data_IF_831878986687
#
_entry.id   IF_831878986687
#
_cell.length_a   1.000
_cell.length_b   1.000
_cell.length_c   1.000
_cell.angle_alpha   90.00
_cell.angle_beta   90.00
_cell.angle_gamma   90.00
#
_symmetry.space_group_name_H-M   'P 1'
#
loop_
_entity.id
_entity.type
_entity.pdbx_description
1 polymer ?
#
# COMPACT_ATOMS: atom_id res chain seq x y z
N UNK A 1 -2.35 22.21 -8.36
CA UNK A 1 -3.11 22.31 -7.16
C UNK A 1 -3.75 21.20 -6.80
N UNK A 2 -3.87 20.53 -5.87
CA UNK A 2 -4.86 19.26 -5.36
C UNK A 2 -6.10 19.18 -4.29
N UNK A 3 -7.23 19.44 -4.88
CA UNK A 3 -8.17 20.41 -3.88
C UNK A 3 -9.25 18.98 -4.05
N UNK A 4 -9.61 18.79 -2.59
CA UNK A 4 -10.74 17.93 -1.85
C UNK A 4 -11.44 18.34 -0.87
N UNK A 5 -12.88 17.75 -0.38
CA UNK A 5 -13.38 17.91 0.82
C UNK A 5 -13.33 17.21 1.57
N UNK A 6 -12.64 16.31 1.25
CA UNK A 6 -12.03 15.31 2.16
C UNK A 6 -10.45 15.55 2.04
N UNK A 7 -9.57 14.62 2.80
CA UNK A 7 -8.43 14.53 3.16
C UNK A 7 -7.03 14.61 2.00
N UNK A 8 -7.89 14.51 1.14
CA UNK A 8 -6.76 14.46 -0.34
C UNK A 8 -6.61 13.19 -0.79
N UNK A 9 -6.29 12.43 -0.23
CA UNK A 9 -5.34 11.20 0.08
C UNK A 9 -5.61 10.47 -1.82
N UNK A 10 -6.45 10.42 -1.99
CA UNK A 10 -7.05 10.16 -3.31
C UNK A 10 -6.21 10.54 -4.46
N UNK A 11 -6.80 12.20 -4.80
CA UNK A 11 -5.89 12.95 -5.52
C UNK A 11 -4.25 12.46 -5.37
N UNK A 12 -3.85 12.08 -4.41
CA UNK A 12 -2.00 11.89 -4.42
C UNK A 12 -1.97 11.23 -5.08
N UNK A 13 -2.43 10.22 -5.13
CA UNK A 13 -2.23 9.25 -5.62
C UNK A 13 -2.62 8.88 -7.12
N UNK A 14 -3.60 9.66 -7.74
CA UNK A 14 -3.76 9.79 -9.00
C UNK A 14 -2.84 10.30 -9.55
N UNK A 15 -1.86 11.73 -8.62
CA UNK A 15 -0.88 13.12 -8.85
C UNK A 15 0.31 12.34 -9.47
N UNK A 16 0.85 11.24 -8.39
CA UNK A 16 1.52 10.16 -8.48
C UNK A 16 1.82 9.96 -9.61
N UNK A 17 0.36 8.68 -10.18
CA UNK A 17 -0.21 8.14 -10.99
C UNK A 17 0.54 9.02 -12.66
N UNK A 18 -0.08 10.10 -12.54
CA UNK A 18 0.05 11.23 -13.79
C UNK A 18 1.73 11.73 -13.70
N UNK A 19 2.16 11.86 -12.54
CA UNK A 19 3.73 11.93 -12.83
C UNK A 19 4.77 11.72 -13.29
N UNK A 20 4.21 10.37 -12.91
CA UNK A 20 5.03 8.75 -13.50
C UNK A 20 5.04 8.74 -15.13
N UNK A 21 4.06 9.71 -15.77
CA UNK A 21 3.85 9.70 -17.03
C UNK A 21 4.61 11.06 -17.72
N UNK A 22 5.02 11.89 -17.06
CA UNK A 22 5.91 13.32 -17.29
C UNK A 22 7.11 13.28 -16.83
N UNK A 23 7.95 12.55 -16.34
CA UNK A 23 8.71 12.59 -15.61
C UNK A 23 9.97 13.44 -15.34
N UNK A 24 10.45 14.58 -16.78
CA UNK A 24 11.10 15.44 -16.62
C UNK A 24 10.19 16.71 -16.68
N UNK A 25 9.16 17.12 -15.85
CA UNK A 25 8.53 18.19 -15.55
C UNK A 25 8.99 18.28 -13.99
N UNK A 26 9.18 19.34 -13.83
CA UNK A 26 9.25 19.82 -12.24
C UNK A 26 7.71 20.25 -11.74
N UNK A 27 7.14 19.95 -10.58
CA UNK A 27 6.16 19.84 -10.23
C UNK A 27 6.36 20.67 -9.01
N UNK A 28 5.36 21.67 -8.32
CA UNK A 28 5.02 22.39 -7.01
C UNK A 28 3.87 21.93 -6.76
N UNK A 29 3.51 21.01 -5.62
CA UNK A 29 2.24 20.54 -4.85
C UNK A 29 1.94 21.73 -4.21
N UNK A 30 0.82 22.02 -4.06
CA UNK A 30 -0.45 22.66 -3.09
C UNK A 30 -1.36 21.73 -3.08
N UNK A 31 -1.44 21.62 -1.62
CA UNK A 31 -2.92 20.87 -1.02
C UNK A 31 -4.24 21.80 -0.49
N UNK A 32 -4.97 21.49 -0.73
CA UNK A 32 -6.19 22.54 -0.71
C UNK A 32 -7.06 21.04 0.00
N UNK A 33 -7.22 20.26 1.30
CA UNK A 33 -8.30 19.49 1.55
C UNK A 33 -9.39 20.02 2.34
N UNK A 34 -10.58 19.11 2.60
CA UNK A 34 -11.44 19.69 3.43
C UNK A 34 -12.21 21.29 2.74
N UNK A 35 -11.99 21.43 1.39
CA UNK A 35 -12.42 22.78 0.76
C UNK A 35 -14.21 22.41 0.83
N UNK A 36 -14.61 23.29 1.41
CA UNK A 36 -16.21 22.89 1.63
C UNK A 36 -16.67 24.34 2.07
N UNK A 37 -16.00 25.59 1.68
CA UNK A 37 -17.18 26.85 1.36
C UNK A 37 -16.34 27.81 0.27
N UNK A 38 -17.38 28.71 -0.06
CA UNK A 38 -17.06 30.09 -1.26
C UNK A 38 -15.74 30.63 -0.72
N UNK A 39 -15.32 30.92 0.60
CA UNK A 39 -14.58 31.57 1.12
C UNK A 39 -13.09 30.69 1.15
N UNK A 40 -13.10 29.99 1.26
CA UNK A 40 -11.99 28.53 0.89
C UNK A 40 -11.50 28.56 -0.75
N UNK A 41 -12.70 28.66 -1.30
CA UNK A 41 -12.40 29.05 -3.08
C UNK A 41 -11.45 29.90 -3.32
N UNK A 42 -12.15 31.26 -2.79
CA UNK A 42 -11.59 32.34 -3.20
C UNK A 42 -9.71 32.45 -2.67
N UNK A 43 -9.58 31.89 -1.61
CA UNK A 43 -8.21 31.81 -1.19
C UNK A 43 -7.87 30.50 -2.33
N UNK A 44 -8.39 29.68 -3.04
CA UNK A 44 -7.13 28.47 -3.67
C UNK A 44 -7.32 29.34 -4.97
N UNK A 45 -8.21 30.25 -5.20
CA UNK A 45 -8.02 30.82 -7.03
C UNK A 45 -7.15 32.02 -6.65
N UNK A 46 -6.81 32.95 -5.52
CA UNK A 46 -5.84 33.77 -5.26
C UNK A 46 -4.35 33.21 -4.92
N UNK A 47 -4.12 31.96 -4.78
CA UNK A 47 -3.01 31.37 -4.74
C UNK A 47 -2.97 30.79 -6.13
N UNK A 48 -3.78 30.36 -7.20
CA UNK A 48 -3.88 29.76 -8.15
C UNK A 48 -3.06 31.25 -9.45
N UNK A 49 -3.16 32.35 -9.07
CA UNK A 49 -3.30 33.69 -9.69
C UNK A 49 -1.73 34.15 -9.75
N UNK A 50 -1.18 33.55 -8.32
CA UNK A 50 0.39 34.03 -8.19
C UNK A 50 1.31 32.77 -8.43
N UNK A 51 0.77 31.91 -9.61
CA UNK A 51 1.64 30.36 -9.30
C UNK A 51 1.56 30.67 -11.15
N UNK A 52 2.79 30.43 -12.02
CA UNK A 52 3.07 30.36 -13.04
C UNK A 52 2.31 29.10 -13.38
N UNK A 53 0.96 29.22 -14.58
CA UNK A 53 0.88 27.86 -14.95
C UNK A 53 0.27 26.66 -13.90
N UNK A 54 -0.76 27.34 -13.41
CA UNK A 54 -1.38 26.70 -12.08
C UNK A 54 -2.38 25.37 -13.48
N UNK A 55 -2.43 24.45 -12.32
CA UNK A 55 -3.44 23.27 -12.75
C UNK A 55 -4.01 22.85 -11.24
N UNK A 56 -5.38 22.85 -11.70
CA UNK A 56 -6.41 22.50 -10.66
C UNK A 56 -6.88 21.04 -10.94
N UNK A 57 -6.44 19.69 -9.86
CA UNK A 57 -7.39 18.33 -9.60
C UNK A 57 -8.13 18.51 -8.47
N UNK A 58 -9.68 18.22 -8.96
CA UNK A 58 -10.10 18.58 -7.65
C UNK A 58 -10.98 16.65 -7.86
N UNK A 59 -11.12 16.27 -6.55
CA UNK A 59 -12.45 15.31 -5.77
C UNK A 59 -13.42 16.20 -4.99
N UNK A 60 -14.40 16.93 -5.28
CA UNK A 60 -15.05 17.68 -4.68
C UNK A 60 -16.68 16.63 -5.01
N UNK A 61 -17.58 16.14 -4.22
CA UNK A 61 -18.61 16.03 -4.38
C UNK A 61 -19.86 17.17 -4.70
N UNK A 62 -19.99 18.51 -3.48
CA UNK A 62 -20.86 19.21 -3.60
C UNK A 62 -21.19 20.21 -4.66
N UNK A 63 -21.96 20.14 -5.46
CA UNK A 63 -22.08 20.89 -6.60
C UNK A 63 -22.13 22.31 -6.50
N UNK A 64 -22.58 22.95 -5.63
CA UNK A 64 -22.15 24.55 -5.49
C UNK A 64 -20.99 24.68 -4.77
N UNK A 65 -20.08 24.55 -4.31
CA UNK A 65 -18.39 24.26 -4.46
C UNK A 65 -17.86 24.18 -5.83
N UNK A 66 -17.92 22.80 -6.01
CA UNK A 66 -17.56 22.62 -7.52
C UNK A 66 -17.95 23.65 -8.17
N UNK A 67 -18.95 24.17 -9.08
CA UNK A 67 -19.28 24.75 -9.75
C UNK A 67 -18.93 26.09 -9.43
N UNK A 68 -18.77 26.96 -8.33
CA UNK A 68 -17.99 27.91 -7.83
C UNK A 68 -16.63 28.04 -8.67
N UNK A 69 -15.90 26.56 -8.20
CA UNK A 69 -14.59 26.67 -8.74
C UNK A 69 -14.24 26.37 -10.12
N UNK A 70 -15.04 25.67 -10.50
CA UNK A 70 -15.32 25.99 -12.36
C UNK A 70 -15.49 27.12 -12.60
N UNK A 71 -16.39 27.88 -12.28
CA UNK A 71 -16.69 29.38 -13.33
C UNK A 71 -15.63 30.33 -12.59
N UNK A 72 -15.10 30.19 -11.54
CA UNK A 72 -13.48 31.12 -11.05
C UNK A 72 -12.81 30.50 -12.02
N UNK A 73 -12.19 29.11 -12.13
CA UNK A 73 -11.27 28.58 -13.25
C UNK A 73 -11.16 28.98 -14.55
N UNK A 74 -12.60 29.01 -15.35
CA UNK A 74 -12.94 29.25 -16.18
C UNK A 74 -12.73 31.50 -16.54
N UNK A 75 -13.09 32.11 -15.64
CA UNK A 75 -13.16 33.19 -15.83
C UNK A 75 -11.41 33.64 -15.69
N UNK A 76 -10.24 33.03 -15.23
CA UNK A 76 -8.81 33.35 -14.81
C UNK A 76 -8.20 32.37 -15.68
N UNK A 77 -8.58 31.74 -16.72
CA UNK A 77 -8.45 30.60 -17.61
C UNK A 77 -7.32 29.71 -16.93
N UNK A 78 -7.95 28.71 -15.48
CA UNK A 78 -6.81 28.28 -14.95
C UNK A 78 -7.21 26.65 -15.23
N UNK A 79 -6.50 25.64 -16.02
CA UNK A 79 -7.19 24.23 -16.07
C UNK A 79 -7.70 23.60 -14.94
N UNK A 80 -8.94 23.01 -15.14
CA UNK A 80 -9.28 22.52 -13.85
C UNK A 80 -10.47 21.30 -14.02
N UNK A 81 -9.76 20.20 -13.97
CA UNK A 81 -9.89 18.45 -13.88
C UNK A 81 -10.89 18.12 -12.83
N UNK A 82 -11.84 18.19 -12.45
CA UNK A 82 -12.94 17.25 -11.83
C UNK A 82 -12.66 15.69 -12.12
N UNK A 83 -11.97 14.71 -10.62
CA UNK A 83 -11.71 12.95 -11.02
C UNK A 83 -13.13 12.36 -11.26
N UNK A 84 -13.79 13.20 -10.24
CA UNK A 84 -15.22 12.51 -10.24
C UNK A 84 -16.14 12.75 -10.66
N UNK A 85 -16.85 13.82 -12.02
CA UNK A 85 -17.15 14.97 -12.86
C UNK A 85 -17.92 13.36 -13.60
N UNK A 86 -17.12 12.93 -14.59
CA UNK A 86 -17.23 11.75 -15.49
C UNK A 86 -18.14 10.67 -14.98
N UNK A 87 -17.23 10.18 -13.60
CA UNK A 87 -17.69 8.94 -13.32
C UNK A 87 -19.08 8.72 -12.48
N UNK A 88 -19.63 9.89 -11.51
CA UNK A 88 -20.48 9.50 -10.78
C UNK A 88 -21.36 9.81 -11.61
N UNK A 89 -22.05 10.76 -12.51
CA UNK A 89 -23.31 10.21 -13.54
C UNK A 89 -23.00 8.88 -14.20
N UNK A 90 -22.26 8.54 -15.10
CA UNK A 90 -22.28 6.74 -15.20
C UNK A 90 -22.36 6.13 -14.32
N UNK A 91 -22.11 6.42 -13.34
CA UNK A 91 -22.34 5.38 -12.29
C UNK A 91 -23.70 5.46 -11.75
N UNK A 92 -24.37 6.56 -11.76
CA UNK A 92 -25.97 6.86 -10.98
C UNK A 92 -26.76 5.86 -12.54
N UNK A 93 -26.32 6.04 -13.30
CA UNK A 93 -27.27 5.37 -14.92
C UNK A 93 -26.54 3.68 -14.41
N UNK A 94 -25.91 3.12 -14.32
CA UNK A 94 -25.94 1.62 -14.09
C UNK A 94 -26.44 1.04 -12.82
N UNK A 95 -26.38 1.86 -12.04
CA UNK A 95 -27.01 1.49 -10.75
C UNK A 95 -28.34 1.80 -10.34
N UNK A 96 -28.94 2.62 -11.52
CA UNK A 96 -30.24 3.43 -11.52
C UNK A 96 -30.37 3.90 -10.10
N UNK A 97 -29.62 4.25 -9.65
CA UNK A 97 -29.24 5.08 -8.00
C UNK A 97 -28.63 6.38 -7.95
N UNK A 98 -29.12 7.69 -7.45
CA UNK A 98 -28.33 8.71 -7.06
C UNK A 98 -27.60 8.69 -6.27
N UNK A 99 -26.53 9.10 -6.28
CA UNK A 99 -25.10 9.33 -5.45
C UNK A 99 -25.27 10.15 -4.25
N UNK A 100 -24.98 9.87 -2.95
CA UNK A 100 -25.38 10.85 -2.22
C UNK A 100 -24.59 11.90 -1.66
N UNK A 101 -23.63 11.93 -2.56
CA UNK A 101 -22.85 13.19 -2.85
C UNK A 101 -22.12 13.99 -1.11
N UNK A 102 -21.74 13.09 -0.51
CA UNK A 102 -21.90 13.16 1.13
C UNK A 102 -20.00 13.60 0.71
N UNK A 103 -19.40 14.28 1.32
CA UNK A 103 -18.25 14.81 1.58
C UNK A 103 -17.31 13.76 2.28
N UNK A 104 -16.51 13.35 2.45
CA UNK A 104 -15.61 12.43 3.13
C UNK A 104 -16.47 10.88 3.17
N UNK A 105 -17.49 10.13 2.73
CA UNK A 105 -18.17 9.30 2.70
C UNK A 105 -17.42 8.27 2.83
N UNK A 106 -16.00 8.09 1.95
CA UNK A 106 -15.30 6.94 2.26
C UNK A 106 -14.29 6.53 3.59
N UNK A 107 -14.52 7.83 4.31
CA UNK A 107 -14.00 7.41 5.86
C UNK A 107 -15.17 7.90 6.89
N UNK A 108 -16.04 7.04 6.51
CA UNK A 108 -16.98 6.75 7.53
C UNK A 108 -15.95 5.71 8.54
N UNK A 109 -16.67 5.48 10.02
CA UNK A 109 -16.59 4.78 10.87
C UNK A 109 -17.69 3.10 10.88
N UNK A 110 -17.35 2.42 9.82
CA UNK A 110 -17.99 1.18 9.60
C UNK A 110 -17.61 -0.02 9.53
N UNK A 111 -17.80 -1.11 9.99
CA UNK A 111 -17.19 -2.08 10.00
C UNK A 111 -16.21 -2.51 9.11
N UNK A 112 -15.92 -2.02 7.73
CA UNK A 112 -14.51 -1.93 7.18
C UNK A 112 -13.42 -1.84 7.91
N UNK A 113 -13.76 -0.17 8.20
CA UNK A 113 -12.63 0.53 9.04
C UNK A 113 -12.55 -0.26 10.36
N UNK A 114 -13.09 -0.72 10.85
CA UNK A 114 -12.83 -1.45 12.40
C UNK A 114 -12.12 -2.81 11.83
N UNK A 115 -12.46 -3.41 10.71
CA UNK A 115 -11.86 -4.50 10.78
C UNK A 115 -9.97 -4.23 9.81
N UNK A 116 -9.95 -3.25 9.32
CA UNK A 116 -8.47 -2.94 9.37
C UNK A 116 -7.71 -2.12 10.37
N UNK A 117 -8.27 -1.78 11.14
CA UNK A 117 -7.30 -1.46 12.60
C UNK A 117 -7.51 -2.36 13.19
N UNK A 118 -8.57 -3.65 13.25
CA UNK A 118 -7.97 -4.54 14.05
C UNK A 118 -6.98 -5.76 13.06
N UNK A 119 -6.94 -5.54 11.78
CA UNK A 119 -6.22 -6.77 10.73
C UNK A 119 -4.49 -6.04 11.08
N UNK A 120 -4.38 -4.12 10.99
CA UNK A 120 -3.32 -3.63 11.63
C UNK A 120 -2.32 -3.85 13.11
N UNK A 121 -3.32 -3.89 13.76
CA UNK A 121 -2.94 -4.48 14.96
C UNK A 121 -2.38 -5.69 15.18
N UNK A 122 -2.88 -6.63 14.86
CA UNK A 122 -2.65 -8.07 14.64
C UNK A 122 -1.30 -7.68 13.54
N UNK A 123 -1.20 -7.90 12.56
CA UNK A 123 -0.08 -7.11 11.95
C UNK A 123 1.47 -6.78 12.82
N UNK A 124 1.17 -5.76 13.88
CA UNK A 124 1.88 -5.03 14.01
C UNK A 124 2.86 -5.88 15.49
N UNK A 125 1.99 -6.79 15.93
CA UNK A 125 2.13 -7.49 17.13
C UNK A 125 2.80 -9.11 16.72
N UNK A 126 2.02 -9.23 15.74
CA UNK A 126 2.88 -10.62 14.82
C UNK A 126 4.08 -10.24 13.63
N UNK A 127 4.77 -9.17 13.38
CA UNK A 127 5.76 -8.74 12.69
C UNK A 127 7.07 -9.62 13.34
N UNK A 128 7.70 -9.81 12.44
CA UNK A 128 9.39 -10.55 12.66
C UNK A 128 9.53 -11.86 13.57
N UNK A 129 8.64 -12.34 13.89
CA UNK A 129 8.35 -13.87 14.16
C UNK A 129 7.68 -14.20 15.54
N UNK A 130 7.21 -12.71 16.04
CA UNK A 130 6.76 -12.52 17.73
C UNK A 130 5.36 -13.12 17.46
N UNK A 131 5.13 -13.73 18.49
CA UNK A 131 3.91 -14.16 19.16
C UNK A 131 3.10 -15.52 17.96
N UNK A 132 4.14 -16.37 17.96
CA UNK A 132 4.35 -17.75 17.04
C UNK A 132 3.04 -18.18 16.97
N UNK A 133 2.46 -18.48 18.64
CA UNK A 133 0.84 -19.48 19.53
C UNK A 133 -0.11 -18.48 18.80
N UNK A 134 -0.23 -17.50 18.27
CA UNK A 134 -1.39 -16.71 17.96
C UNK A 134 -1.13 -16.49 16.26
N UNK A 135 -0.38 -16.81 15.78
CA UNK A 135 0.04 -16.51 14.17
C UNK A 135 -0.75 -17.44 13.44
N UNK A 136 -1.62 -18.45 13.93
CA UNK A 136 -2.37 -19.61 13.23
C UNK A 136 -3.84 -18.71 13.45
N UNK A 137 -4.08 -17.46 13.64
CA UNK A 137 -5.21 -16.76 13.44
C UNK A 137 -5.18 -15.40 12.60
N UNK A 138 -3.93 -15.76 12.07
CA UNK A 138 -3.76 -14.40 10.68
C UNK A 138 -4.37 -15.13 9.49
N UNK A 139 -4.87 -14.23 8.71
CA UNK A 139 -5.34 -14.88 7.18
C UNK A 139 -4.22 -14.92 6.42
N UNK A 140 -2.95 -14.28 6.79
CA UNK A 140 -1.75 -14.66 5.61
C UNK A 140 -0.60 -14.69 6.54
N UNK A 141 0.18 -15.60 6.42
CA UNK A 141 1.44 -15.62 6.97
C UNK A 141 2.71 -15.64 5.80
N UNK A 142 3.68 -14.57 6.32
CA UNK A 142 4.72 -14.78 5.19
C UNK A 142 5.44 -14.77 5.66
N UNK A 143 6.89 -15.73 5.03
CA UNK A 143 7.62 -16.63 5.39
C UNK A 143 8.86 -16.33 4.63
N UNK A 144 10.19 -16.29 5.07
CA UNK A 144 11.17 -15.99 4.10
C UNK A 144 12.53 -15.01 4.94
N UNK A 145 13.70 -15.43 4.62
CA UNK A 145 14.85 -15.08 5.00
C UNK A 145 14.83 -13.51 5.24
N UNK A 146 15.61 -13.02 6.67
CA UNK A 146 15.84 -11.72 6.57
C UNK A 146 16.48 -10.74 5.56
N UNK A 147 15.52 -9.15 5.41
CA UNK A 147 15.27 -8.30 4.22
C UNK A 147 14.86 -8.98 3.17
N UNK A 148 14.19 -9.57 3.06
CA UNK A 148 12.93 -9.76 1.57
C UNK A 148 11.81 -9.53 1.82
N UNK A 149 11.63 -8.23 2.41
CA UNK A 149 10.61 -7.02 2.31
C UNK A 149 9.57 -7.63 3.07
N UNK A 150 9.53 -8.36 4.46
CA UNK A 150 8.78 -9.04 4.43
C UNK A 150 7.54 -8.08 5.48
N UNK A 151 8.10 -7.78 6.66
CA UNK A 151 7.77 -6.26 7.21
C UNK A 151 6.27 -5.58 6.51
N UNK A 152 7.26 -4.57 5.59
CA UNK A 152 6.62 -3.62 4.90
C UNK A 152 5.71 -4.14 4.20
N UNK A 153 5.51 -5.20 3.19
CA UNK A 153 4.65 -6.30 3.16
C UNK A 153 2.98 -6.59 4.05
N UNK A 154 3.76 -6.83 4.69
CA UNK A 154 2.30 -7.23 6.31
C UNK A 154 1.98 -6.10 6.52
N UNK A 155 2.52 -5.14 6.53
CA UNK A 155 1.47 -3.60 6.72
C UNK A 155 1.35 -3.19 5.41
N UNK A 156 1.87 -3.36 4.38
CA UNK A 156 0.95 -2.77 2.98
C UNK A 156 -1.01 -3.80 2.97
N UNK A 157 -0.48 -4.97 3.39
CA UNK A 157 -1.55 -6.16 3.59
C UNK A 157 -2.61 -5.63 5.02
N UNK A 158 -1.99 -5.24 5.91
CA UNK A 158 -2.37 -4.79 7.34
C UNK A 158 -3.58 -3.92 6.90
N UNK A 159 -2.99 -2.61 6.29
CA UNK A 159 -3.99 -1.60 5.86
C UNK A 159 -4.69 -1.88 4.59
N UNK A 160 -4.84 -2.93 4.35
CA UNK A 160 -6.02 -3.86 3.21
C UNK A 160 -6.39 -4.59 3.90
N UNK A 161 -6.60 -4.40 5.33
CA UNK A 161 -7.57 -5.52 6.17
C UNK A 161 -7.50 -7.10 6.43
N UNK A 162 -6.54 -7.15 6.07
CA UNK A 162 -5.43 -8.83 5.91
C UNK A 162 -4.53 -9.24 7.39
N UNK A 163 -5.03 -9.76 8.08
CA UNK A 163 -4.15 -10.23 9.39
C UNK A 163 -3.10 -11.28 8.74
N UNK A 164 -2.01 -10.27 8.73
CA UNK A 164 -0.68 -10.39 8.88
C UNK A 164 0.56 -11.35 9.94
N UNK A 165 0.52 -12.66 9.63
CA UNK A 165 1.85 -12.75 10.34
C UNK A 165 3.43 -12.88 9.80
N UNK A 166 4.69 -12.12 10.29
CA UNK A 166 5.47 -12.17 9.25
C UNK A 166 6.49 -12.96 9.97
N UNK A 167 6.87 -14.32 9.55
CA UNK A 167 7.93 -14.97 10.41
C UNK A 167 8.98 -15.54 9.38
N UNK A 168 10.42 -14.82 9.84
CA UNK A 168 11.50 -14.75 9.73
C UNK A 168 11.73 -15.97 9.18
N UNK A 169 12.75 -16.61 8.89
CA UNK A 169 13.53 -18.03 8.59
C UNK A 169 15.03 -17.64 8.91
N UNK A 170 15.30 -18.98 10.05
CA UNK A 170 16.46 -18.59 10.50
C UNK A 170 17.35 -20.14 10.56
N UNK A 171 18.41 -20.03 9.98
CA UNK A 171 18.87 -21.49 9.77
C UNK A 171 19.21 -22.13 11.13
N UNK A 172 18.12 -24.11 10.92
CA UNK A 172 18.53 -24.74 11.94
C UNK A 172 17.44 -24.30 12.93
N UNK A 173 16.29 -23.25 13.24
CA UNK A 173 15.72 -23.14 13.23
C UNK A 173 13.79 -23.74 13.23
N UNK A 174 13.29 -24.97 13.63
CA UNK A 174 12.44 -25.44 13.39
C UNK A 174 11.12 -24.39 14.11
N UNK A 175 9.99 -24.00 12.92
CA UNK A 175 8.54 -23.98 13.23
C UNK A 175 7.69 -24.74 13.86
N UNK A 176 7.26 -23.92 14.99
CA UNK A 176 5.96 -25.13 14.98
C UNK A 176 5.23 -25.85 13.99
N UNK A 177 4.53 -27.02 14.25
CA UNK A 177 4.19 -27.77 13.22
C UNK A 177 2.48 -27.16 12.87
N UNK A 178 2.24 -26.20 13.75
CA UNK A 178 0.75 -25.80 13.86
C UNK A 178 0.65 -24.29 12.97
N UNK A 179 1.84 -23.72 12.66
CA UNK A 179 2.41 -23.06 11.83
C UNK A 179 1.76 -23.58 10.00
N UNK A 180 2.02 -24.63 10.01
CA UNK A 180 2.19 -25.21 8.64
C UNK A 180 0.22 -25.89 8.62
N UNK A 181 -0.04 -26.48 9.83
CA UNK A 181 -1.45 -26.96 9.81
C UNK A 181 -2.71 -26.21 9.67
N UNK A 182 -2.11 -24.48 9.73
CA UNK A 182 -2.70 -23.83 10.37
C UNK A 182 -4.75 -23.31 9.11
N UNK A 183 -5.10 -22.30 8.92
CA UNK A 183 -6.18 -22.28 7.77
C UNK A 183 -5.18 -21.00 7.13
N UNK A 184 -4.11 -20.40 7.79
CA UNK A 184 -3.60 -19.20 7.34
C UNK A 184 -3.22 -19.55 5.70
N UNK A 185 -3.52 -18.68 5.10
CA UNK A 185 -2.51 -19.14 3.53
C UNK A 185 -1.22 -18.24 3.68
N UNK A 186 -0.30 -19.66 3.57
CA UNK A 186 1.59 -19.39 3.27
C UNK A 186 1.76 -19.03 2.28
N UNK A 187 2.71 -17.97 2.40
CA UNK A 187 3.69 -17.64 1.32
C UNK A 187 5.05 -17.55 1.61
N UNK A 188 6.10 -17.97 0.94
CA UNK A 188 7.27 -18.07 1.06
C UNK A 188 7.89 -16.80 -0.22
N UNK A 189 7.96 -15.54 0.72
CA UNK A 189 9.70 -14.67 -0.32
C UNK A 189 11.00 -15.28 -0.10
N UNK A 190 11.29 -15.03 -1.51
CA UNK A 190 12.79 -15.26 -2.07
C UNK A 190 13.56 -14.21 -3.02
N UNK A 191 14.46 -14.02 -2.38
CA UNK A 191 15.20 -13.08 -3.57
C UNK A 191 16.56 -13.81 -3.84
N UNK A 192 17.53 -12.84 -5.10
CA UNK A 192 18.68 -13.03 -5.63
C UNK A 192 19.90 -12.82 -4.13
N UNK A 193 20.61 -13.81 -4.08
CA UNK A 193 21.63 -13.69 -3.39
C UNK A 193 22.49 -12.36 -3.33
N UNK A 194 22.96 -11.79 -4.74
CA UNK A 194 23.78 -10.50 -4.56
C UNK A 194 22.83 -9.47 -4.23
N UNK A 195 21.44 -9.82 -4.83
CA UNK A 195 20.89 -8.86 -3.94
C UNK A 195 20.50 -8.54 -2.46
N UNK A 196 20.44 -9.68 -2.30
CA UNK A 196 20.18 -9.64 -0.75
C UNK A 196 21.63 -9.29 0.10
N UNK A 197 22.66 -10.11 -0.23
CA UNK A 197 23.58 -8.99 -0.07
C UNK A 197 23.91 -7.65 0.08
N UNK A 198 23.64 -6.82 -1.21
CA UNK A 198 23.62 -5.33 -1.14
C UNK A 198 22.42 -4.80 -0.26
N UNK A 199 21.27 -5.46 -0.18
CA UNK A 199 20.36 -4.40 0.67
C UNK A 199 21.19 -5.03 2.14
N UNK A 200 21.66 -5.81 2.53
CA UNK A 200 22.07 -6.18 4.24
C UNK A 200 23.59 -4.98 4.83
N UNK A 201 24.39 -4.85 3.47
CA UNK A 201 25.31 -4.27 3.99
C UNK A 201 24.48 -2.89 3.47
N UNK A 202 23.76 -2.45 3.13
CA UNK A 202 23.05 -0.58 2.85
C UNK A 202 22.75 -0.94 4.63
N UNK A 203 22.16 -2.04 5.27
CA UNK A 203 21.43 -1.66 6.53
C UNK A 203 22.55 -1.75 7.08
N UNK A 204 23.57 -2.63 7.31
CA UNK A 204 24.49 -2.36 8.17
C UNK A 204 25.33 -1.17 8.24
N UNK A 205 25.27 0.01 6.88
CA UNK A 205 26.12 0.96 7.28
C UNK A 205 25.10 1.92 7.60
N UNK A 206 23.74 1.90 7.40
CA UNK A 206 22.92 2.59 7.97
C UNK A 206 22.67 2.82 9.79
N UNK A 207 23.12 1.59 10.01
CA UNK A 207 23.48 1.06 11.44
C UNK A 207 24.24 1.30 11.84
N UNK A 208 25.89 1.90 11.31
CA UNK A 208 27.11 1.75 11.55
C UNK A 208 27.56 0.27 12.59
N UNK A 209 26.81 -0.95 12.15
CA UNK A 209 27.46 -1.61 12.47
C UNK A 209 28.56 -2.67 11.54
N UNK A 210 29.41 -2.38 12.30
CA UNK A 210 30.55 -3.53 11.92
C UNK A 210 31.13 -4.68 12.37
N UNK A 211 30.08 -5.45 12.98
CA UNK A 211 30.58 -6.21 13.68
C UNK A 211 30.07 -8.33 12.87
N UNK A 212 29.35 -8.05 12.26
CA UNK A 212 28.16 -9.31 11.35
C UNK A 212 28.75 -9.58 10.32
N UNK A 213 30.23 -9.97 9.84
CA UNK A 213 31.00 -9.81 8.93
C UNK A 213 29.87 -11.46 8.13
N UNK A 214 29.77 -12.69 9.19
CA UNK A 214 28.48 -13.44 8.43
C UNK A 214 27.64 -12.81 7.77
N UNK A 215 26.60 -11.77 8.63
CA UNK A 215 25.43 -11.27 7.74
C UNK A 215 24.78 -11.25 6.41
N UNK A 216 26.58 -10.73 5.70
CA UNK A 216 26.88 -10.52 4.59
C UNK A 216 27.32 -11.44 3.65
N UNK A 217 28.06 -12.55 4.16
CA UNK A 217 28.83 -13.18 3.64
C UNK A 217 27.91 -14.26 2.50
N UNK A 218 28.15 -14.33 1.43
CA UNK A 218 27.87 -14.73 0.13
C UNK A 218 27.15 -16.33 0.15
N UNK A 219 28.07 -17.06 1.04
CA UNK A 219 27.92 -18.36 1.20
C UNK A 219 26.96 -18.88 2.24
N UNK A 220 27.12 -17.82 3.22
CA UNK A 220 25.85 -18.17 4.30
C UNK A 220 24.67 -17.20 3.80
N UNK A 221 24.75 -16.40 2.98
CA UNK A 221 22.95 -15.65 2.29
C UNK A 221 22.51 -17.21 1.29
N UNK A 222 23.75 -18.29 0.21
CA UNK A 222 23.05 -18.89 -0.37
C UNK A 222 22.57 -19.60 0.17
N UNK A 223 23.36 -20.55 1.32
CA UNK A 223 22.65 -21.56 2.48
C UNK A 223 21.38 -21.33 2.52
N UNK A 224 21.06 -19.70 3.44
CA UNK A 224 19.93 -19.81 4.14
C UNK A 224 18.92 -19.79 2.74
N UNK A 225 19.19 -19.68 1.96
CA UNK A 225 17.82 -18.87 0.92
C UNK A 225 17.36 -20.00 0.33
N UNK A 226 18.89 -21.29 0.11
CA UNK A 226 18.54 -22.52 -0.15
C UNK A 226 17.76 -23.60 0.45
N UNK A 227 18.07 -23.27 2.18
CA UNK A 227 17.30 -24.14 3.18
C UNK A 227 15.81 -23.55 2.98
N UNK A 228 15.38 -22.38 3.02
CA UNK A 228 14.06 -21.66 2.67
C UNK A 228 13.25 -22.42 1.77
N UNK A 229 14.14 -22.32 0.51
CA UNK A 229 13.45 -23.12 -0.47
C UNK A 229 13.03 -24.54 -0.61
N UNK A 230 14.34 -25.10 -0.07
CA UNK A 230 14.05 -26.67 0.35
C UNK A 230 12.54 -26.50 1.36
N UNK A 231 12.57 -25.97 2.48
CA UNK A 231 11.31 -26.11 3.28
C UNK A 231 10.21 -25.33 2.58
N UNK A 232 10.10 -24.67 1.78
CA UNK A 232 8.88 -24.27 1.03
C UNK A 232 8.19 -25.02 -0.07
N UNK A 233 9.07 -25.98 -0.26
CA UNK A 233 8.76 -27.19 -1.44
C UNK A 233 8.39 -28.44 -0.92
N UNK A 234 9.12 -28.75 0.27
CA UNK A 234 8.39 -29.71 1.31
C UNK A 234 7.07 -29.40 1.50
N UNK A 235 6.92 -28.01 2.43
CA UNK A 235 5.34 -27.79 2.85
C UNK A 235 4.57 -27.19 1.76
N UNK A 236 5.10 -27.46 0.13
CA UNK A 236 3.79 -27.14 -0.84
C UNK A 236 3.56 -25.99 -0.81
N UNK A 237 4.58 -24.53 0.32
CA UNK A 237 4.29 -23.42 0.25
C UNK A 237 4.56 -22.64 -1.51
N UNK A 238 3.58 -21.71 -2.00
CA UNK A 238 3.93 -20.93 -3.06
C UNK A 238 5.27 -19.86 -2.82
N UNK A 239 5.92 -19.58 -3.95
CA UNK A 239 7.04 -19.07 -3.81
C UNK A 239 7.54 -17.70 -4.23
N UNK A 240 7.28 -16.26 -3.98
CA UNK A 240 7.55 -15.00 -4.55
C UNK A 240 8.72 -14.83 -4.81
N UNK A 241 9.35 -14.40 -5.69
CA UNK A 241 10.48 -13.83 -5.72
C UNK A 241 10.11 -12.32 -5.88
N UNK A 242 10.83 -11.29 -4.61
CA UNK A 242 11.04 -10.30 -5.01
C UNK A 242 12.24 -9.29 -5.02
N UNK A 243 13.24 -9.75 -5.84
CA UNK A 243 14.52 -9.48 -6.25
C UNK A 243 14.34 -8.08 -6.71
N UNK A 244 12.91 -8.14 -7.95
CA UNK A 244 12.76 -6.66 -8.89
C UNK A 244 11.55 -6.50 -8.62
N UNK A 245 11.05 -6.68 -7.55
CA UNK A 245 9.10 -6.78 -7.37
C UNK A 245 8.97 -4.93 -5.98
N UNK A 246 8.58 -3.90 -6.18
CA UNK A 246 7.58 -3.68 -4.87
C UNK A 246 7.37 -3.82 -4.23
N UNK A 247 7.14 -3.72 -2.75
CA UNK A 247 5.68 -3.71 -2.25
C UNK A 247 4.76 -4.13 -2.23
N UNK A 248 4.29 -3.11 -3.20
CA UNK A 248 2.81 -2.93 -3.85
C UNK A 248 2.61 -4.23 -4.67
N UNK A 249 3.75 -4.65 -5.61
CA UNK A 249 3.77 -5.60 -6.31
C UNK A 249 3.32 -7.31 -5.67
N UNK A 250 4.38 -7.19 -4.96
CA UNK A 250 4.68 -7.95 -4.01
C UNK A 250 3.29 -8.75 -3.36
N UNK A 251 2.92 -7.74 -2.46
CA UNK A 251 1.45 -7.80 -1.91
C UNK A 251 0.14 -8.28 -2.81
N UNK A 252 0.32 -7.45 -4.28
CA UNK A 252 -0.83 -7.45 -4.96
C UNK A 252 -0.72 -9.48 -5.22
N UNK A 253 0.55 -9.31 -5.66
CA UNK A 253 1.12 -11.27 -5.85
C UNK A 253 0.23 -12.07 -4.44
N UNK A 254 0.16 -11.79 -3.16
CA UNK A 254 -0.02 -12.31 -2.51
C UNK A 254 -1.59 -12.49 -2.49
N UNK A 255 -2.17 -11.34 -2.39
CA UNK A 255 -3.73 -11.25 -2.44
C UNK A 255 -4.30 -12.37 -3.23
N UNK A 256 -3.72 -12.19 -4.57
CA UNK A 256 -3.39 -13.34 -5.58
C UNK A 256 -4.16 -14.85 -4.87
N UNK A 257 -3.10 -15.00 -4.74
CA UNK A 257 -2.62 -16.48 -3.85
C UNK A 257 -4.04 -16.62 -2.94
N UNK A 258 -4.22 -15.31 -1.94
CA UNK A 258 -4.94 -15.54 -1.12
C UNK A 258 -6.51 -15.87 -1.35
N UNK A 259 -6.72 -15.28 -2.50
CA UNK A 259 -8.18 -15.47 -3.45
C UNK A 259 -8.16 -16.76 -3.62
N UNK A 260 -7.04 -17.09 -4.35
CA UNK A 260 -7.00 -18.52 -5.29
C UNK A 260 -7.43 -19.43 -4.00
N UNK A 261 -6.68 -19.46 -2.86
CA UNK A 261 -6.42 -20.38 -2.13
C UNK A 261 -7.83 -20.55 -1.40
N UNK A 262 -8.29 -19.78 -1.09
CA UNK A 262 -9.96 -19.15 -0.47
C UNK A 262 -11.26 -19.92 -1.37
N UNK A 263 -10.96 -19.94 -2.65
CA UNK A 263 -11.52 -20.48 -3.76
C UNK A 263 -11.90 -21.74 -3.75
N UNK A 264 -10.46 -22.30 -3.58
CA UNK A 264 -10.56 -23.61 -3.91
C UNK A 264 -11.31 -24.46 -2.48
N UNK A 265 -11.21 -23.77 -1.63
CA UNK A 265 -11.87 -24.12 -0.02
C UNK A 265 -13.27 -23.90 0.31
N UNK A 266 -14.08 -23.06 -0.58
CA UNK A 266 -15.45 -23.29 -1.17
C UNK A 266 -16.24 -24.15 -1.83
#
# INVERSE_FOLDING_TARGET
FLVSDSTGETLDRIYLALKAQFPNNNYKIHHFAFMRTTTQTATLINACKKTENPIILYTLVEKQTTNHIINECKTYNIPCFGILDYLIPQFEKIFNQKATLKPSGQHELNKEYYRKIEAMQFTLQHDDGQKLDTAVDADIIIMGVSRTSKTPTSIYLGERGYKVSNIPLVLHQKLPDEIFSSEAVKVGLTIDPTRLSDVRKTRMNILNDKQSSTYVDMDVIQNEISEAKKMFVSKKIPVIDVTRKSVEETAASIIKIYEIEKEKKQ
#
